data_IF_984240800518
#
_entry.id   IF_984240800518
#
_cell.length_a   1.000
_cell.length_b   1.000
_cell.length_c   1.000
_cell.angle_alpha   90.00
_cell.angle_beta   90.00
_cell.angle_gamma   90.00
#
_symmetry.space_group_name_H-M   'P 1'
#
loop_
_entity.id
_entity.type
_entity.pdbx_description
1 polymer ?
#
# COMPACT_ATOMS: atom_id res chain seq x y z
N UNK A 1 -38.83 -2.38 19.81
CA UNK A 1 -37.84 -3.07 18.37
C UNK A 1 -36.55 -2.85 18.69
N UNK A 2 -35.80 -3.78 18.85
CA UNK A 2 -34.46 -3.21 19.37
C UNK A 2 -33.31 -3.11 18.00
N UNK A 3 -32.92 -2.02 17.47
CA UNK A 3 -32.35 -2.55 15.95
C UNK A 3 -30.87 -3.12 16.83
N UNK A 4 -30.81 -4.24 15.82
CA UNK A 4 -29.29 -4.56 16.21
C UNK A 4 -28.35 -3.51 16.24
N UNK A 5 -27.63 -2.99 17.25
CA UNK A 5 -26.36 -2.76 16.69
C UNK A 5 -24.98 -3.33 16.12
N UNK A 6 -25.29 -3.88 15.35
CA UNK A 6 -23.88 -4.70 14.97
C UNK A 6 -22.88 -3.84 14.89
N UNK A 7 -22.10 -4.55 16.07
CA UNK A 7 -20.86 -3.28 16.45
C UNK A 7 -19.84 -3.87 14.98
N UNK A 8 -19.67 -3.63 14.16
CA UNK A 8 -18.39 -3.83 12.79
C UNK A 8 -17.23 -3.99 13.45
N UNK A 9 -16.85 -4.81 13.76
CA UNK A 9 -15.59 -4.99 13.98
C UNK A 9 -14.28 -5.36 13.17
N UNK A 10 -13.81 -4.01 13.03
CA UNK A 10 -12.60 -3.86 11.89
C UNK A 10 -11.68 -4.73 12.29
N UNK A 11 -11.12 -5.95 11.46
CA UNK A 11 -9.74 -6.38 11.64
C UNK A 11 -8.90 -5.83 11.34
N UNK A 12 -7.98 -5.15 12.20
CA UNK A 12 -7.00 -4.35 12.08
C UNK A 12 -5.84 -4.97 10.65
N UNK A 13 -5.32 -6.07 11.03
CA UNK A 13 -4.46 -6.77 10.00
C UNK A 13 -5.08 -6.83 8.73
N UNK A 14 -6.21 -6.86 8.23
CA UNK A 14 -6.67 -6.73 7.05
C UNK A 14 -7.03 -4.94 6.89
N UNK A 15 -6.98 -4.41 7.50
CA UNK A 15 -6.97 -3.10 7.50
C UNK A 15 -5.39 -2.89 6.80
N UNK A 16 -4.51 -2.58 7.60
CA UNK A 16 -2.97 -2.42 7.22
C UNK A 16 -2.92 -3.35 6.19
N UNK A 17 -3.00 -4.43 5.47
CA UNK A 17 -3.08 -5.01 4.15
C UNK A 17 -3.78 -3.97 3.10
N UNK A 18 -4.90 -3.29 2.75
CA UNK A 18 -5.84 -2.53 2.36
C UNK A 18 -5.20 -1.56 2.53
N UNK A 19 -4.35 -0.92 3.38
CA UNK A 19 -3.90 0.31 3.45
C UNK A 19 -2.46 0.52 2.49
N UNK A 20 -1.61 -0.54 2.49
CA UNK A 20 -0.66 -0.61 2.04
C UNK A 20 -0.94 -1.00 0.45
N UNK A 21 -1.99 -1.51 -0.07
CA UNK A 21 -2.09 -1.85 -1.18
C UNK A 21 -2.82 -0.42 -2.46
N UNK A 22 -3.62 0.38 -0.67
CA UNK A 22 -3.84 1.68 -1.54
C UNK A 22 -3.07 2.62 -1.58
N UNK A 23 -2.27 2.63 -0.84
CA UNK A 23 -0.92 3.55 -0.99
C UNK A 23 0.47 3.38 -2.19
N UNK A 24 0.45 2.03 -2.15
CA UNK A 24 1.81 1.69 -2.70
C UNK A 24 1.26 1.72 -4.48
N UNK A 25 -0.17 1.13 -4.53
CA UNK A 25 -0.87 0.51 -5.92
C UNK A 25 -1.24 2.08 -6.40
N UNK A 26 -1.66 2.72 -5.47
CA UNK A 26 -2.56 3.77 -6.10
C UNK A 26 -1.05 5.14 -6.82
N UNK A 27 0.07 4.96 -5.50
CA UNK A 27 1.59 5.78 -6.22
C UNK A 27 2.19 5.06 -7.19
N UNK A 28 1.79 3.72 -7.44
CA UNK A 28 2.41 3.33 -8.68
C UNK A 28 1.79 3.14 -9.66
N UNK A 29 0.26 3.57 -9.72
CA UNK A 29 -0.86 3.65 -10.69
C UNK A 29 -0.34 5.19 -11.28
N UNK A 30 -0.34 6.28 -10.38
CA UNK A 30 0.00 7.39 -10.51
C UNK A 30 1.89 7.78 -11.12
N UNK A 31 2.07 6.72 -10.75
CA UNK A 31 3.73 7.00 -11.79
C UNK A 31 3.51 6.30 -12.87
N UNK A 32 2.75 5.52 -13.60
CA UNK A 32 1.94 5.39 -14.72
C UNK A 32 1.68 6.54 -15.51
N UNK A 33 0.43 7.03 -15.15
CA UNK A 33 -0.46 7.82 -15.51
C UNK A 33 0.38 9.25 -15.66
N UNK A 34 1.24 9.30 -14.63
CA UNK A 34 1.75 10.60 -15.07
C UNK A 34 3.10 10.61 -16.11
N UNK A 35 3.62 9.89 -16.08
CA UNK A 35 4.89 9.54 -17.25
C UNK A 35 4.19 9.93 -18.48
N UNK A 36 3.09 9.89 -19.08
CA UNK A 36 2.64 10.18 -20.37
C UNK A 36 2.59 11.57 -20.32
N UNK A 37 2.48 12.61 -19.32
CA UNK A 37 2.48 14.28 -18.99
C UNK A 37 3.24 14.76 -19.06
N UNK A 38 4.23 13.71 -18.04
CA UNK A 38 5.63 14.65 -17.37
C UNK A 38 6.40 13.96 -18.65
N UNK A 39 6.74 13.26 -19.68
CA UNK A 39 7.80 12.81 -20.03
C UNK A 39 8.64 13.77 -20.75
N UNK A 40 8.43 15.35 -20.72
CA UNK A 40 9.29 16.00 -20.87
C UNK A 40 9.92 16.89 -19.94
N UNK A 41 9.53 16.31 -19.15
CA UNK A 41 10.09 16.76 -17.61
C UNK A 41 10.75 16.19 -16.76
N UNK A 42 10.83 14.81 -16.79
CA UNK A 42 11.69 13.63 -16.27
C UNK A 42 12.08 13.09 -16.98
N UNK A 43 13.52 12.38 -16.95
CA UNK A 43 14.03 11.54 -17.64
C UNK A 43 13.23 10.19 -17.43
N UNK A 44 13.36 9.34 -18.69
CA UNK A 44 13.03 7.56 -18.18
C UNK A 44 13.62 6.88 -16.98
N UNK A 45 15.34 7.11 -16.67
CA UNK A 45 15.89 6.80 -16.19
C UNK A 45 15.14 7.26 -14.41
N UNK A 46 14.88 8.35 -14.04
CA UNK A 46 14.48 8.71 -12.57
C UNK A 46 12.92 8.25 -12.88
N UNK A 47 12.18 8.11 -13.78
CA UNK A 47 10.63 7.37 -13.56
C UNK A 47 10.93 6.47 -12.98
N UNK A 48 11.71 5.28 -13.54
CA UNK A 48 12.33 3.74 -13.14
C UNK A 48 12.77 3.78 -11.87
N UNK A 49 13.60 5.02 -11.28
CA UNK A 49 14.45 4.97 -10.38
C UNK A 49 13.30 5.00 -9.17
N UNK A 50 12.06 6.20 -9.57
CA UNK A 50 10.86 6.33 -8.63
C UNK A 50 9.88 5.06 -8.09
N UNK A 51 9.29 4.56 -9.58
CA UNK A 51 8.78 3.67 -9.43
C UNK A 51 9.83 1.93 -8.73
N UNK A 52 10.89 1.93 -8.92
CA UNK A 52 11.81 0.61 -7.94
C UNK A 52 11.53 1.31 -6.48
N UNK A 53 11.73 2.31 -6.35
CA UNK A 53 11.77 3.04 -4.76
C UNK A 53 10.10 2.48 -3.92
N UNK A 54 9.22 2.99 -5.02
CA UNK A 54 7.65 2.49 -5.02
C UNK A 54 7.74 1.38 -4.64
N UNK A 55 8.07 0.29 -5.41
CA UNK A 55 7.78 -1.03 -5.18
C UNK A 55 8.75 -1.64 -4.05
N UNK A 56 10.06 -1.31 -3.57
CA UNK A 56 11.28 -1.59 -2.81
C UNK A 56 10.22 -1.22 -1.66
N UNK A 57 9.69 0.07 -1.49
CA UNK A 57 9.09 0.46 0.16
C UNK A 57 7.66 -0.26 0.09
N UNK A 58 7.21 -0.79 -0.81
CA UNK A 58 6.15 -1.80 -0.68
C UNK A 58 6.13 -2.93 -0.14
N UNK A 59 7.63 -3.98 -0.38
CA UNK A 59 8.03 -5.04 -0.17
C UNK A 59 8.44 -4.93 1.28
N UNK A 60 9.16 -3.56 1.71
CA UNK A 60 9.63 -3.50 3.13
C UNK A 60 8.02 -3.12 4.53
N UNK A 61 7.10 -2.87 3.69
CA UNK A 61 5.95 -2.78 4.36
C UNK A 61 5.02 -3.84 4.37
N UNK A 62 4.93 -4.85 3.14
CA UNK A 62 4.37 -5.85 3.76
C UNK A 62 4.85 -6.77 4.20
N UNK A 63 6.46 -6.97 4.08
CA UNK A 63 7.17 -7.89 4.90
C UNK A 63 7.14 -7.54 6.40
N UNK A 64 7.14 -6.07 7.01
CA UNK A 64 6.68 -5.93 7.94
C UNK A 64 5.25 -6.21 8.65
N UNK A 65 4.29 -6.10 7.87
CA UNK A 65 3.12 -6.54 8.08
C UNK A 65 2.56 -7.74 8.30
N UNK A 66 3.09 -8.67 7.71
CA UNK A 66 3.72 -10.01 7.73
C UNK A 66 4.15 -10.57 9.03
N UNK A 67 5.22 -9.72 9.17
CA UNK A 67 6.19 -10.09 10.27
C UNK A 67 5.49 -9.59 11.82
N UNK A 68 5.10 -8.63 11.69
CA UNK A 68 4.27 -8.08 13.14
C UNK A 68 2.66 -8.74 13.44
N UNK A 69 2.40 -9.22 12.16
CA UNK A 69 0.82 -10.10 13.01
C UNK A 69 1.12 -11.64 12.65
N UNK A 70 2.18 -11.70 12.55
CA UNK A 70 2.16 -13.17 13.22
C UNK A 70 3.08 -13.12 14.56
N UNK A 71 3.28 -12.46 15.32
CA UNK A 71 3.91 -11.84 16.84
C UNK A 71 2.33 -11.39 17.02
N UNK A 72 1.68 -10.98 16.99
CA UNK A 72 0.49 -10.90 17.62
C UNK A 72 -0.30 -12.13 17.63
N UNK A 73 0.03 -13.15 16.83
CA UNK A 73 -1.07 -14.61 16.84
C UNK A 73 -0.22 -15.53 17.81
N UNK A 74 0.94 -15.45 17.92
CA UNK A 74 1.78 -15.91 19.19
C UNK A 74 1.90 -15.58 20.73
N UNK A 75 0.56 -14.66 20.73
CA UNK A 75 0.60 -13.70 22.32
C UNK A 75 -1.10 -14.15 22.64
#
# INVERSE_FOLDING_TARGET
MGEANHDVYVNPKQVMYILGAFIFGGLLLVSFIHAGFYAEHYSTSFLWQFRGTILGAAVIFFALTVFLNRQSDEK
#
